data_IF_979661123921
#
_entry.id   IF_979661123921
#
_cell.length_a   1.000
_cell.length_b   1.000
_cell.length_c   1.000
_cell.angle_alpha   90.00
_cell.angle_beta   90.00
_cell.angle_gamma   90.00
#
_symmetry.space_group_name_H-M   'P 1'
#
loop_
_entity.id
_entity.type
_entity.pdbx_description
1 polymer ?
#
# COMPACT_ATOMS: atom_id res chain seq x y z
N UNK A 1 26.64 6.19 -2.57
CA UNK A 1 25.91 7.14 -1.53
C UNK A 1 24.88 8.01 -2.30
N UNK A 2 24.72 8.29 -2.82
CA UNK A 2 23.50 9.56 -3.80
C UNK A 2 22.25 8.89 -3.91
N UNK A 3 22.33 8.03 -4.73
CA UNK A 3 21.04 6.82 -4.58
C UNK A 3 20.13 6.77 -3.05
N UNK A 4 21.26 5.91 -2.18
CA UNK A 4 20.24 6.02 -0.54
C UNK A 4 20.15 7.20 0.13
N UNK A 5 20.76 8.51 -0.31
CA UNK A 5 19.76 9.87 0.12
C UNK A 5 19.11 9.70 -0.55
N UNK A 6 18.71 9.87 -1.71
CA UNK A 6 17.43 9.99 -2.62
C UNK A 6 16.51 9.35 -2.14
N UNK A 7 17.02 8.11 -1.65
CA UNK A 7 15.42 6.89 -1.46
C UNK A 7 15.11 7.61 0.16
N UNK A 8 16.08 7.87 0.80
CA UNK A 8 15.49 8.41 2.64
C UNK A 8 15.01 9.41 2.14
N UNK A 9 15.27 10.48 0.82
CA UNK A 9 14.55 11.84 0.95
C UNK A 9 13.17 11.55 0.79
N UNK A 10 13.38 10.78 -0.39
CA UNK A 10 12.06 10.22 -0.87
C UNK A 10 10.93 9.63 0.20
N UNK A 11 11.38 8.62 1.13
CA UNK A 11 10.32 8.45 1.99
C UNK A 11 10.05 9.60 3.15
N UNK A 12 11.49 10.09 3.62
CA UNK A 12 11.00 11.32 4.66
C UNK A 12 9.87 12.08 3.52
N UNK A 13 10.28 12.95 2.44
CA UNK A 13 9.00 13.68 1.45
C UNK A 13 7.57 12.89 1.32
N UNK A 14 7.42 12.01 0.89
CA UNK A 14 6.34 11.33 0.83
C UNK A 14 5.79 11.10 2.21
N UNK A 15 6.29 10.65 3.14
CA UNK A 15 5.45 10.42 4.81
C UNK A 15 5.74 11.91 5.16
N UNK A 16 5.95 13.30 5.24
CA UNK A 16 5.62 14.75 5.37
C UNK A 16 4.36 14.84 4.87
N UNK A 17 4.06 14.81 3.50
CA UNK A 17 3.43 15.04 2.43
C UNK A 17 2.17 14.08 2.59
N UNK A 18 2.26 13.18 3.05
CA UNK A 18 0.89 12.37 3.79
C UNK A 18 0.12 13.10 5.10
N UNK A 19 1.35 13.42 5.82
CA UNK A 19 0.85 14.16 7.53
C UNK A 19 0.64 15.33 7.38
N UNK A 20 1.33 16.38 6.50
CA UNK A 20 0.98 18.08 5.94
C UNK A 20 -0.08 17.64 5.30
N UNK A 21 -0.34 17.20 4.07
CA UNK A 21 -1.29 17.38 3.45
C UNK A 21 -2.98 17.00 3.74
N UNK A 22 -3.97 17.94 3.67
CA UNK A 22 -5.07 17.54 4.72
C UNK A 22 -6.38 16.85 3.82
N UNK A 23 -5.95 16.08 3.04
CA UNK A 23 -6.94 15.63 1.89
C UNK A 23 -7.55 13.96 2.56
N UNK A 24 -6.73 13.49 3.74
CA UNK A 24 -7.13 12.29 4.22
C UNK A 24 -8.09 12.33 5.52
N UNK A 25 -8.15 13.82 5.85
CA UNK A 25 -9.01 14.31 6.72
C UNK A 25 -10.70 13.95 6.58
N UNK A 26 -10.92 14.51 5.12
CA UNK A 26 -12.42 14.73 4.51
C UNK A 26 -12.63 13.30 4.29
N UNK A 27 -13.68 12.90 5.07
CA UNK A 27 -14.81 11.92 5.03
C UNK A 27 -14.87 11.75 3.86
N UNK A 28 -15.60 10.41 3.26
CA UNK A 28 -15.55 10.15 1.39
C UNK A 28 -17.09 10.13 1.49
N UNK A 29 -17.51 9.49 2.41
CA UNK A 29 -18.78 8.78 2.22
C UNK A 29 -19.18 8.99 3.70
N UNK A 30 -20.40 9.79 4.02
CA UNK A 30 -21.48 9.93 4.77
C UNK A 30 -21.95 9.23 5.88
N UNK A 31 -22.60 7.96 5.17
CA UNK A 31 -23.18 7.22 5.33
C UNK A 31 -22.39 5.46 5.82
N UNK A 32 -21.01 5.78 4.98
CA UNK A 32 -20.20 4.08 4.76
C UNK A 32 -18.80 4.53 4.83
N UNK A 33 -18.94 4.68 7.09
CA UNK A 33 -18.05 4.97 7.62
C UNK A 33 -16.75 3.65 7.52
N UNK A 34 -16.83 2.64 6.88
CA UNK A 34 -16.87 1.44 7.06
C UNK A 34 -15.86 1.07 6.00
N UNK A 35 -16.01 2.44 4.75
CA UNK A 35 -14.81 2.44 3.26
C UNK A 35 -14.06 3.17 3.99
N UNK A 36 -14.47 4.03 4.43
CA UNK A 36 -13.34 5.10 4.97
C UNK A 36 -12.32 4.54 5.98
N UNK A 37 -13.09 3.39 6.39
CA UNK A 37 -11.99 2.76 7.74
C UNK A 37 -10.94 1.87 6.97
N UNK A 38 -11.55 1.05 5.99
CA UNK A 38 -10.72 -0.09 5.13
C UNK A 38 -9.81 0.79 4.36
N UNK A 39 -9.87 2.17 4.18
CA UNK A 39 -8.97 3.11 3.02
C UNK A 39 -8.38 3.10 4.39
N UNK A 40 -8.27 3.99 5.58
CA UNK A 40 -7.12 4.03 6.30
C UNK A 40 -6.57 2.97 6.70
N UNK A 41 -6.66 1.70 7.04
CA UNK A 41 -6.03 0.51 7.24
C UNK A 41 -5.41 0.58 6.00
N UNK A 42 -5.66 0.12 4.89
CA UNK A 42 -4.99 0.27 3.22
C UNK A 42 -3.70 1.17 3.33
N UNK A 43 -4.05 2.34 3.83
CA UNK A 43 -3.02 3.18 4.01
C UNK A 43 -2.04 2.86 4.62
N UNK A 44 -2.24 2.73 6.03
CA UNK A 44 -1.69 2.61 6.87
C UNK A 44 -0.16 1.39 6.64
N UNK A 45 -0.95 0.21 6.13
CA UNK A 45 -0.24 -1.12 5.74
C UNK A 45 0.27 -0.80 4.46
N UNK A 46 -0.16 -0.26 3.39
CA UNK A 46 0.66 -0.17 2.53
C UNK A 46 1.88 0.90 2.44
N UNK A 47 1.50 1.86 3.54
CA UNK A 47 2.76 3.03 3.83
C UNK A 47 3.64 2.47 4.73
N UNK A 48 3.24 1.40 5.59
CA UNK A 48 4.12 0.91 6.68
C UNK A 48 5.64 -0.04 5.40
N UNK A 49 4.74 -0.72 4.76
CA UNK A 49 5.77 -2.14 3.30
C UNK A 49 6.61 -1.18 2.90
N UNK A 50 6.01 0.39 2.34
CA UNK A 50 6.60 1.31 1.63
C UNK A 50 8.13 1.68 1.92
N UNK A 51 8.06 2.50 3.13
CA UNK A 51 8.56 3.01 4.60
C UNK A 51 9.86 1.36 4.18
N UNK A 52 9.47 0.83 4.90
CA UNK A 52 10.13 -0.48 5.00
C UNK A 52 10.86 -1.02 4.15
N UNK A 53 10.61 -1.39 2.78
CA UNK A 53 11.09 -1.66 1.54
C UNK A 53 12.07 -0.59 1.09
N UNK A 54 11.65 0.33 1.00
CA UNK A 54 12.70 2.04 0.70
C UNK A 54 13.62 1.84 1.52
N UNK A 55 13.28 2.17 2.84
CA UNK A 55 14.85 2.01 3.77
C UNK A 55 15.74 0.79 3.77
N UNK A 56 14.94 -0.97 3.41
CA UNK A 56 15.32 -1.68 3.32
C UNK A 56 16.56 -1.66 2.26
N UNK A 57 16.02 -1.16 1.10
CA UNK A 57 17.11 -0.52 -0.19
C UNK A 57 18.35 0.37 0.41
N UNK A 58 18.06 1.37 0.82
CA UNK A 58 18.76 2.74 0.97
C UNK A 58 20.42 1.82 1.84
N UNK A 59 19.33 0.96 2.46
CA UNK A 59 20.54 -0.14 3.71
C UNK A 59 21.17 -1.02 2.85
N UNK A 60 20.48 -1.52 1.61
CA UNK A 60 21.72 -2.25 0.85
C UNK A 60 22.75 -1.47 -0.13
N UNK A 61 22.03 -0.66 -0.69
CA UNK A 61 22.68 0.53 -1.52
C UNK A 61 24.05 0.83 -0.71
N UNK A 62 23.63 1.45 0.71
CA UNK A 62 24.59 1.94 1.33
C UNK A 62 25.99 0.66 1.84
N UNK A 63 25.80 -0.50 2.54
CA UNK A 63 25.72 -1.79 2.92
C UNK A 63 27.25 -2.15 1.71
N UNK A 64 26.51 -2.50 0.59
CA UNK A 64 27.21 -3.29 -0.27
C UNK A 64 27.77 -2.43 -1.47
N UNK A 65 27.65 -1.12 -1.16
CA UNK A 65 28.53 -0.19 -2.03
C UNK A 65 29.77 -0.66 -2.28
N UNK A 66 30.73 -0.38 -3.89
CA UNK A 66 32.00 -0.69 -4.12
C UNK A 66 32.54 -0.85 -3.00
N UNK A 67 33.68 -1.35 -3.03
CA UNK A 67 35.04 -1.40 -2.19
C UNK A 67 35.70 -2.27 -2.88
N UNK A 68 37.15 -1.53 -2.72
CA UNK A 68 38.16 -2.37 -3.43
C UNK A 68 38.34 -3.53 -2.84
N UNK A 69 38.12 -4.21 -1.50
CA UNK A 69 38.92 -4.77 -0.62
C UNK A 69 37.35 -6.23 -0.35
N UNK A 70 36.92 -6.12 -1.25
CA UNK A 70 35.62 -6.74 -1.37
C UNK A 70 34.92 -7.12 -2.53
N UNK A 71 35.00 -8.40 -3.10
CA UNK A 71 34.46 -9.15 -3.79
C UNK A 71 33.00 -9.43 -3.60
N UNK A 72 31.84 -8.86 -4.50
CA UNK A 72 30.82 -9.58 -4.50
C UNK A 72 30.51 -11.26 -5.00
N UNK A 73 30.07 -12.04 -3.86
CA UNK A 73 30.06 -12.86 -3.60
C UNK A 73 28.69 -13.51 -5.07
N UNK A 74 29.02 -14.40 -6.37
CA UNK A 74 27.94 -14.79 -6.97
C UNK A 74 27.26 -15.46 -6.69
N UNK A 75 25.79 -15.43 -6.70
CA UNK A 75 24.65 -16.14 -5.93
C UNK A 75 23.38 -15.51 -7.02
N UNK A 76 23.73 -16.46 -8.33
CA UNK A 76 22.62 -15.99 -9.27
C UNK A 76 21.37 -16.13 -9.07
N UNK A 77 20.84 -17.11 -8.34
CA UNK A 77 19.40 -17.75 -8.15
C UNK A 77 19.55 -18.12 -6.49
N UNK A 78 18.74 -17.94 -5.65
CA UNK A 78 18.51 -18.40 -4.49
C UNK A 78 16.81 -18.53 -4.21
N UNK A 79 16.48 -19.82 -4.69
CA UNK A 79 15.00 -20.72 -4.82
C UNK A 79 14.30 -20.39 -3.64
N UNK A 80 14.97 -20.40 -2.26
CA UNK A 80 14.88 -20.30 -1.10
C UNK A 80 13.99 -19.11 -0.69
N UNK A 81 14.70 -17.72 -1.06
CA UNK A 81 14.52 -16.94 -0.75
C UNK A 81 13.54 -16.44 -1.59
N UNK A 82 13.31 -16.14 -3.34
CA UNK A 82 12.60 -16.80 -3.38
C UNK A 82 11.00 -16.76 -3.02
N UNK A 83 11.19 -18.14 -3.04
CA UNK A 83 9.70 -18.94 -2.84
C UNK A 83 9.49 -18.53 -1.29
N UNK A 84 10.01 -17.49 -0.51
CA UNK A 84 9.82 -17.47 0.95
C UNK A 84 9.13 -15.72 0.22
N UNK A 85 9.40 -14.79 -0.03
CA UNK A 85 8.99 -13.59 -0.95
C UNK A 85 8.10 -14.11 -1.81
N UNK A 86 7.53 -14.97 -2.51
CA UNK A 86 6.48 -15.05 -3.27
C UNK A 86 5.42 -15.44 -2.20
N UNK A 87 5.62 -16.08 -1.35
CA UNK A 87 4.46 -16.64 -0.32
C UNK A 87 4.18 -15.34 0.29
N UNK A 88 4.84 -15.12 1.23
CA UNK A 88 4.93 -13.90 2.01
C UNK A 88 4.64 -12.65 1.67
N UNK A 89 4.69 -12.13 0.12
CA UNK A 89 3.64 -11.37 -0.88
C UNK A 89 2.22 -11.65 -1.11
N UNK A 90 2.08 -13.29 -1.57
CA UNK A 90 1.05 -13.58 -2.13
C UNK A 90 -0.36 -13.70 -0.47
N UNK A 91 0.48 -14.37 0.65
CA UNK A 91 -0.08 -13.89 1.79
C UNK A 91 -0.99 -12.73 2.01
N UNK A 92 -0.27 -11.37 1.68
CA UNK A 92 -0.17 -10.25 2.46
C UNK A 92 -1.12 -9.49 1.40
N UNK A 93 -1.16 -10.16 -0.17
CA UNK A 93 -1.93 -9.54 -1.65
C UNK A 93 -3.28 -10.24 -0.79
N UNK A 94 -3.50 -11.69 -0.30
CA UNK A 94 -4.85 -12.10 -0.22
C UNK A 94 -5.63 -11.20 1.36
N UNK A 95 -4.56 -11.14 2.20
CA UNK A 95 -4.87 -10.42 3.48
C UNK A 95 -5.46 -9.30 3.22
N UNK A 96 -5.13 -8.30 2.36
CA UNK A 96 -5.30 -7.20 1.89
C UNK A 96 -6.75 -7.05 0.65
N UNK A 97 -6.75 -8.00 -0.12
CA UNK A 97 -7.71 -8.68 -0.74
C UNK A 97 -9.21 -8.30 -0.12
N UNK A 98 -9.32 -9.52 0.77
CA UNK A 98 -10.49 -10.04 1.61
C UNK A 98 -11.31 -8.98 2.24
N UNK A 99 -10.93 -8.37 2.97
CA UNK A 99 -11.41 -6.94 3.32
C UNK A 99 -12.48 -5.80 2.59
N UNK A 100 -11.66 -6.43 1.59
CA UNK A 100 -12.23 -5.35 0.51
C UNK A 100 -13.21 -5.60 -0.36
N UNK A 101 -13.15 -7.09 -0.34
CA UNK A 101 -14.40 -8.10 -1.11
C UNK A 101 -15.32 -7.81 0.02
N UNK A 102 -15.03 -8.28 1.18
CA UNK A 102 -15.90 -8.08 2.44
C UNK A 102 -17.09 -6.37 1.94
N UNK A 103 -16.06 -5.68 2.04
CA UNK A 103 -16.52 -3.94 1.54
C UNK A 103 -17.31 -3.73 1.08
N UNK A 104 -17.05 -4.77 -0.40
CA UNK A 104 -17.88 -4.39 -1.84
C UNK A 104 -19.19 -5.42 -1.93
N UNK A 105 -19.15 -6.59 -0.79
CA UNK A 105 -20.11 -7.37 -1.01
C UNK A 105 -21.42 -6.38 -0.08
N UNK A 106 -20.71 -5.79 1.01
CA UNK A 106 -21.62 -5.19 2.00
C UNK A 106 -22.32 -3.68 1.00
N UNK A 107 -21.74 -3.42 0.14
CA UNK A 107 -22.05 -2.57 -0.45
C UNK A 107 -23.34 -2.48 -1.42
N UNK A 108 -22.96 -3.60 -2.39
CA UNK A 108 -24.22 -4.37 -3.24
C UNK A 108 -25.29 -4.97 -2.42
N UNK A 109 -25.15 -4.95 -1.31
CA UNK A 109 -26.58 -5.63 -0.55
C UNK A 109 -27.16 -4.35 -0.31
N UNK A 110 -28.67 -4.72 -1.05
CA UNK A 110 -29.67 -3.63 -0.99
C UNK A 110 -30.68 -3.76 0.59
N UNK A 111 -30.48 -2.92 1.49
CA UNK A 111 -31.15 -2.94 2.61
C UNK A 111 -32.29 -3.19 2.48
N UNK A 112 -33.46 -3.97 3.08
CA UNK A 112 -34.78 -4.37 3.17
C UNK A 112 -35.96 -3.09 2.75
N UNK A 113 -35.37 -2.07 3.85
CA UNK A 113 -36.13 -0.65 3.94
C UNK A 113 -35.87 0.84 3.55
N UNK A 114 -34.60 0.12 2.30
CA UNK A 114 -34.18 0.85 1.38
C UNK A 114 -35.63 1.56 0.12
N UNK A 115 -36.05 2.66 0.12
CA UNK A 115 -36.59 3.75 -0.30
C UNK A 115 -36.00 3.65 -2.09
N UNK A 116 -36.94 2.95 -2.73
CA UNK A 116 -37.12 2.40 -4.19
C UNK A 116 -37.63 4.25 -4.99
N UNK A 117 -36.38 4.78 -5.60
CA UNK A 117 -36.11 6.27 -6.04
C UNK A 117 -35.69 5.71 -7.85
N UNK A 118 -37.03 5.77 -8.70
CA UNK A 118 -36.68 5.70 -10.41
C UNK A 118 -36.81 7.23 -10.61
N UNK A 119 -35.59 7.13 -10.99
CA UNK A 119 -34.99 8.56 -11.48
C UNK A 119 -34.79 7.93 -13.47
N UNK A 120 -35.74 8.76 -13.96
CA UNK A 120 -35.96 8.54 -15.51
C UNK A 120 -35.17 9.54 -16.03
N UNK A 121 -34.05 9.40 -16.90
CA UNK A 121 -33.62 10.75 -17.75
C UNK A 121 -34.12 10.58 -18.80
N UNK A 122 -34.73 11.65 -19.53
CA UNK A 122 -35.27 11.81 -20.85
C UNK A 122 -34.24 12.97 -21.18
N UNK A 123 -34.17 12.54 -22.44
CA UNK A 123 -33.43 12.78 -23.59
C UNK A 123 -34.57 13.95 -24.45
N UNK A 124 -34.39 15.16 -24.39
CA UNK A 124 -35.71 15.77 -25.32
C UNK A 124 -35.09 16.24 -26.61
#
# INVERSE_FOLDING_TARGET
MVLAIILVLLVVGSVLFHFLSPWYLTPIASNWGFIDDTLTITFIVCGFVFVAINLFMAYCVYRYRYRKDRRAEYEPENKRMEWWLTVFTTVGVIAMLAPGLFVWAKYVEVPEDARLVEAVGQQW
#
